data_IF_529622098726
#
_entry.id   IF_529622098726
#
_cell.length_a   1.000
_cell.length_b   1.000
_cell.length_c   1.000
_cell.angle_alpha   90.00
_cell.angle_beta   90.00
_cell.angle_gamma   90.00
#
_symmetry.space_group_name_H-M   'P 1'
#
loop_
_entity.id
_entity.type
_entity.pdbx_description
1 polymer ?
#
# COMPACT_ATOMS: atom_id res chain seq x y z
N UNK A 1 -3.26 0.87 3.06
CA UNK A 1 -3.42 0.76 4.59
C UNK A 1 -2.46 0.12 5.61
N UNK A 2 -1.83 1.14 5.29
CA UNK A 2 -0.42 1.55 6.04
C UNK A 2 -0.29 2.87 6.87
N UNK A 3 -1.33 3.91 5.98
CA UNK A 3 -1.60 5.44 6.47
C UNK A 3 -2.37 5.79 8.12
N UNK A 4 -3.09 5.10 7.98
CA UNK A 4 -4.07 5.12 9.07
C UNK A 4 -3.44 4.49 10.44
N UNK A 5 -2.96 3.42 10.41
CA UNK A 5 -1.97 3.52 11.69
C UNK A 5 -1.20 4.42 11.90
N UNK A 6 -0.41 5.17 10.98
CA UNK A 6 0.29 6.19 11.56
C UNK A 6 0.08 7.60 12.41
N UNK A 7 -1.37 7.84 11.62
CA UNK A 7 -2.31 9.12 12.27
C UNK A 7 -3.00 8.52 13.63
N UNK A 8 -3.42 7.47 13.54
CA UNK A 8 -3.98 6.77 14.66
C UNK A 8 -2.95 7.01 16.13
N UNK A 9 -1.52 6.41 15.94
CA UNK A 9 -0.80 6.43 17.05
C UNK A 9 0.14 7.53 17.39
N UNK A 10 -0.41 8.73 16.19
CA UNK A 10 0.05 10.42 16.54
C UNK A 10 -1.48 10.81 17.50
N UNK A 11 -2.63 10.65 17.25
CA UNK A 11 -3.60 11.06 17.89
C UNK A 11 -3.24 10.84 19.33
N UNK A 12 -3.70 9.31 19.16
CA UNK A 12 -3.35 9.08 20.35
C UNK A 12 -2.32 9.22 21.46
N UNK A 13 -1.16 9.40 21.00
CA UNK A 13 0.23 10.60 21.38
C UNK A 13 -0.36 11.58 22.69
N UNK A 14 -1.28 12.44 21.53
CA UNK A 14 -1.25 13.84 21.72
C UNK A 14 -2.73 13.36 22.66
N UNK A 15 -3.79 12.90 22.72
CA UNK A 15 -4.46 12.36 23.07
C UNK A 15 -4.17 11.57 25.02
N UNK A 16 -3.11 11.37 25.19
CA UNK A 16 -2.04 11.07 26.40
C UNK A 16 -1.61 11.84 26.50
N UNK A 17 -1.25 12.69 26.15
CA UNK A 17 -0.40 14.60 26.45
C UNK A 17 -1.30 15.47 27.26
N UNK A 18 -3.07 15.15 26.87
CA UNK A 18 -4.08 15.91 26.73
C UNK A 18 -4.58 15.74 28.24
N UNK A 19 -4.49 14.25 28.70
CA UNK A 19 -5.29 13.59 30.31
C UNK A 19 -4.08 14.19 30.92
N UNK A 20 -2.98 13.51 30.95
CA UNK A 20 -1.51 14.10 31.49
C UNK A 20 -1.43 16.11 31.93
N UNK A 21 -1.60 16.26 31.24
CA UNK A 21 -1.99 17.99 31.76
C UNK A 21 -3.05 18.27 32.36
N UNK A 22 -4.22 17.67 31.54
CA UNK A 22 -6.06 17.81 32.91
C UNK A 22 -5.69 17.29 34.18
N UNK A 23 -4.75 16.52 34.31
CA UNK A 23 -4.81 15.43 35.51
C UNK A 23 -3.38 16.71 36.70
N UNK A 24 -2.88 17.20 35.98
CA UNK A 24 -1.85 17.72 36.31
C UNK A 24 -2.58 19.19 36.97
N UNK A 25 -3.49 19.96 36.38
CA UNK A 25 -4.04 21.00 36.67
C UNK A 25 -5.00 20.59 37.47
N UNK A 26 -5.52 19.53 37.55
CA UNK A 26 -6.77 19.51 38.39
C UNK A 26 -5.92 18.32 40.20
N UNK A 27 -4.40 18.11 40.34
CA UNK A 27 -3.95 17.87 41.35
C UNK A 27 -3.22 19.13 41.98
N UNK A 28 -2.87 20.19 40.59
CA UNK A 28 -2.48 21.77 41.25
C UNK A 28 -3.62 22.46 42.30
N UNK A 29 -4.72 22.14 41.78
CA UNK A 29 -5.85 22.51 42.21
C UNK A 29 -6.54 22.34 43.41
N UNK A 30 -6.23 21.07 43.89
CA UNK A 30 -6.62 20.26 44.76
C UNK A 30 -5.43 20.67 46.08
N UNK A 31 -4.55 20.85 45.70
CA UNK A 31 -3.36 21.48 46.53
C UNK A 31 -4.10 22.86 46.92
N UNK A 32 -4.41 23.53 45.89
CA UNK A 32 -4.36 24.89 46.42
C UNK A 32 -5.42 25.38 47.36
N UNK A 33 -6.82 24.92 47.16
CA UNK A 33 -7.63 24.19 48.09
C UNK A 33 -6.88 23.82 48.95
N UNK A 34 -6.53 22.32 49.61
CA UNK A 34 -5.80 22.12 50.61
C UNK A 34 -5.35 23.03 51.48
N UNK A 35 -4.76 24.00 50.75
CA UNK A 35 -3.44 24.91 51.48
C UNK A 35 -4.60 26.19 51.71
N UNK A 36 -5.76 26.80 50.76
CA UNK A 36 -6.63 27.29 51.18
C UNK A 36 -7.17 27.27 52.37
N UNK A 37 -8.04 26.30 52.61
CA UNK A 37 -8.49 25.48 53.68
C UNK A 37 -7.43 25.62 55.16
N UNK A 38 -6.04 25.10 54.91
CA UNK A 38 -5.29 25.27 56.19
C UNK A 38 -4.65 26.57 56.69
N UNK A 39 -4.76 27.67 55.78
CA UNK A 39 -4.57 28.96 55.71
C UNK A 39 -6.05 29.33 56.77
N UNK A 40 -7.13 29.18 56.32
CA UNK A 40 -8.20 29.29 56.80
C UNK A 40 -8.60 28.75 58.14
N UNK A 41 -8.23 27.39 58.44
CA UNK A 41 -8.28 27.03 59.55
C UNK A 41 -7.52 27.57 60.58
N UNK A 42 -6.30 28.42 60.55
CA UNK A 42 -5.20 28.66 61.23
C UNK A 42 -5.41 29.79 61.21
N UNK A 43 -5.99 30.93 60.14
CA UNK A 43 -6.46 32.36 60.64
C UNK A 43 -7.79 32.34 61.63
N UNK A 44 -8.68 31.32 61.75
CA UNK A 44 -10.06 31.22 62.64
C UNK A 44 -9.52 30.65 64.16
N UNK A 45 -8.12 29.92 64.12
CA UNK A 45 -8.04 29.77 65.67
C UNK A 45 -7.17 30.78 66.37
N UNK A 46 -7.22 32.26 66.05
CA UNK A 46 -6.44 33.43 67.12
C UNK A 46 -7.74 33.58 68.04
N UNK A 47 -9.22 33.62 68.50
CA UNK A 47 -9.38 34.28 69.38
C UNK A 47 -10.07 32.84 70.27
N UNK A 48 -9.27 32.94 70.86
CA UNK A 48 -9.53 32.17 72.59
C UNK A 48 -8.52 33.39 73.53
N UNK A 49 -8.91 33.29 75.00
CA UNK A 49 -8.40 34.61 75.60
C UNK A 49 -7.63 34.77 76.71
N UNK A 50 -6.70 35.38 77.56
CA UNK A 50 -6.45 35.62 78.41
C UNK A 50 -4.80 35.38 78.28
N UNK A 51 -4.10 36.06 78.66
CA UNK A 51 -3.10 36.27 79.69
C UNK A 51 -1.33 36.04 79.02
N UNK A 52 -0.50 36.90 79.14
CA UNK A 52 0.85 37.25 79.53
C UNK A 52 1.96 36.47 78.62
N UNK A 53 3.11 36.90 78.24
CA UNK A 53 3.65 37.82 76.99
C UNK A 53 4.79 36.76 76.25
N UNK A 54 4.04 36.06 74.90
CA UNK A 54 5.13 35.49 74.04
C UNK A 54 5.05 36.54 72.56
N UNK A 55 4.16 37.42 72.70
CA UNK A 55 3.89 38.49 71.20
C UNK A 55 4.97 38.23 70.70
N UNK A 56 6.46 38.14 70.27
CA UNK A 56 7.25 37.89 70.06
C UNK A 56 6.99 36.92 68.64
N UNK A 57 6.60 35.58 69.23
CA UNK A 57 6.83 34.47 68.38
C UNK A 57 5.36 34.08 67.74
N UNK A 58 4.23 34.74 68.06
CA UNK A 58 2.89 34.58 67.36
C UNK A 58 3.01 35.59 66.66
N UNK A 59 3.21 36.63 66.94
CA UNK A 59 3.31 37.73 65.48
C UNK A 59 4.52 37.99 64.64
N UNK A 60 5.21 36.32 64.42
CA UNK A 60 6.18 36.35 63.39
C UNK A 60 5.03 34.89 62.60
N UNK A 61 4.69 34.42 63.31
CA UNK A 61 3.76 33.22 62.64
C UNK A 61 2.59 33.66 61.81
N UNK A 62 1.94 34.62 62.44
CA UNK A 62 0.69 35.26 61.49
C UNK A 62 0.76 37.03 60.54
N UNK A 63 2.57 36.80 60.91
CA UNK A 63 3.16 37.84 58.93
C UNK A 63 3.16 36.69 58.02
N UNK A 64 4.22 35.50 58.73
CA UNK A 64 4.53 34.37 57.91
C UNK A 64 3.16 34.10 57.15
N UNK A 65 2.10 33.68 58.05
CA UNK A 65 1.01 33.50 57.55
C UNK A 65 0.09 34.27 56.09
N UNK A 66 0.27 35.74 56.50
CA UNK A 66 -0.17 37.17 56.22
C UNK A 66 1.02 36.42 54.56
N UNK A 67 2.12 36.52 54.53
CA UNK A 67 2.82 36.37 53.56
C UNK A 67 2.91 35.03 52.81
N UNK A 68 2.18 34.29 53.59
CA UNK A 68 2.17 32.64 52.49
C UNK A 68 0.10 32.62 51.61
N UNK A 69 -0.64 33.52 52.39
CA UNK A 69 -1.90 33.97 51.86
C UNK A 69 -1.41 35.25 50.32
N UNK A 70 -0.86 35.91 50.65
CA UNK A 70 -0.17 36.62 49.38
C UNK A 70 0.01 36.38 48.17
N UNK A 71 1.43 35.22 48.48
CA UNK A 71 2.23 33.99 47.84
C UNK A 71 1.25 33.72 46.97
N UNK A 72 -0.04 32.74 47.72
CA UNK A 72 -1.20 31.92 46.90
C UNK A 72 -2.08 32.85 46.02
N UNK A 73 -2.51 33.80 46.38
CA UNK A 73 -3.33 34.90 45.84
C UNK A 73 -2.43 35.07 44.49
N UNK A 74 -1.05 35.47 44.56
CA UNK A 74 -0.13 35.68 43.60
C UNK A 74 -0.61 34.81 42.29
N UNK A 75 -0.15 33.30 43.05
CA UNK A 75 0.03 32.28 41.72
C UNK A 75 -1.05 31.83 41.60
N UNK A 76 -2.55 31.98 42.20
CA UNK A 76 -3.69 31.68 41.82
C UNK A 76 -4.38 32.91 40.89
N UNK A 77 -3.61 33.90 40.66
CA UNK A 77 -4.02 35.03 39.59
C UNK A 77 -2.93 34.45 38.31
N UNK A 78 -1.44 33.88 38.52
CA UNK A 78 -0.87 33.67 37.31
C UNK A 78 -1.31 32.95 36.74
N UNK A 79 -1.55 31.76 37.60
CA UNK A 79 -2.25 30.63 36.94
C UNK A 79 -3.54 30.80 36.13
N UNK A 80 -4.52 31.84 36.61
CA UNK A 80 -5.82 31.91 35.93
C UNK A 80 -5.35 33.13 34.67
N UNK A 81 -4.05 33.27 34.69
CA UNK A 81 -3.29 34.26 33.46
C UNK A 81 -3.03 32.99 32.43
N UNK A 82 -1.84 32.05 33.23
CA UNK A 82 -1.56 31.63 32.15
C UNK A 82 -2.80 30.52 31.47
N UNK A 83 -3.48 30.22 31.99
CA UNK A 83 -4.60 29.30 31.75
C UNK A 83 -5.34 29.85 30.85
N UNK A 84 -5.73 31.32 30.60
CA UNK A 84 -6.39 31.91 29.69
C UNK A 84 -5.29 32.29 28.40
N UNK A 85 -4.37 32.42 28.82
CA UNK A 85 -3.01 33.01 27.46
C UNK A 85 -2.96 31.08 26.51
N UNK A 86 -3.26 29.98 27.03
CA UNK A 86 -3.45 28.87 26.44
C UNK A 86 -4.33 28.58 26.15
N UNK A 87 -5.57 29.02 26.23
CA UNK A 87 -6.90 29.21 25.97
C UNK A 87 -6.84 29.85 24.24
N UNK A 88 -5.79 30.77 24.93
CA UNK A 88 -5.62 31.90 23.29
C UNK A 88 -5.32 31.47 22.40
N UNK A 89 -3.79 30.93 22.75
CA UNK A 89 -2.68 30.47 21.88
C UNK A 89 -3.93 29.16 21.29
N UNK A 90 -4.55 28.48 21.75
CA UNK A 90 -5.11 27.10 21.05
C UNK A 90 -6.30 27.76 20.55
N UNK A 91 -6.89 28.50 20.30
CA UNK A 91 -8.13 28.92 19.74
C UNK A 91 -7.31 30.11 18.21
N UNK A 92 -6.07 30.08 18.53
CA UNK A 92 -5.17 30.66 17.53
C UNK A 92 -4.98 29.62 16.95
N UNK A 93 -4.17 28.75 17.53
CA UNK A 93 -3.87 27.35 16.66
C UNK A 93 -4.96 26.75 15.40
N UNK A 94 -6.18 26.72 16.50
CA UNK A 94 -7.56 26.27 15.53
C UNK A 94 -7.78 26.88 14.47
N UNK A 95 -7.75 28.30 15.14
CA UNK A 95 -8.13 29.01 13.54
C UNK A 95 -7.04 29.03 12.36
N UNK A 96 -5.91 28.70 12.96
CA UNK A 96 -4.97 28.79 11.71
C UNK A 96 -5.21 26.86 10.72
N UNK A 97 -5.23 25.91 11.42
CA UNK A 97 -5.55 24.99 11.18
C UNK A 97 -6.59 25.30 10.00
N UNK A 98 -7.72 25.49 10.53
CA UNK A 98 -8.84 25.83 9.81
C UNK A 98 -8.65 26.56 8.06
N UNK A 99 -7.70 27.60 8.37
CA UNK A 99 -7.33 28.52 7.14
C UNK A 99 -6.26 27.35 6.35
N UNK A 100 -5.10 26.96 6.71
CA UNK A 100 -4.22 25.51 6.25
C UNK A 100 -5.09 24.66 5.66
N UNK A 101 -6.32 23.61 6.30
CA UNK A 101 -7.17 23.10 5.53
C UNK A 101 -8.32 23.52 4.88
N UNK A 102 -8.41 24.76 4.49
CA UNK A 102 -9.36 25.55 2.97
C UNK A 102 -8.42 25.93 2.20
N UNK A 103 -7.07 26.05 2.41
CA UNK A 103 -6.27 26.28 1.74
C UNK A 103 -5.49 25.07 1.36
N UNK A 104 -5.33 24.01 1.56
CA UNK A 104 -5.15 22.93 1.28
C UNK A 104 -6.38 22.57 0.13
N UNK A 105 -7.59 22.16 0.20
CA UNK A 105 -8.80 22.34 -0.46
C UNK A 105 -9.02 23.14 -1.53
N UNK A 106 -8.87 24.14 -1.36
CA UNK A 106 -8.53 25.15 -2.36
C UNK A 106 -7.35 24.28 -3.71
N UNK A 107 -6.80 24.17 -3.19
CA UNK A 107 -5.28 24.03 -3.82
C UNK A 107 -5.66 22.55 -4.55
N UNK A 108 -6.48 21.42 -3.35
CA UNK A 108 -6.95 20.14 -3.89
C UNK A 108 -8.30 19.90 -5.00
N UNK A 109 -8.72 21.29 -4.71
CA UNK A 109 -10.61 21.36 -5.44
C UNK A 109 -10.17 22.32 -7.16
N UNK A 110 -8.98 22.38 -7.16
CA UNK A 110 -8.67 22.46 -8.84
C UNK A 110 -8.62 24.08 -9.12
N UNK A 111 -8.29 25.08 -8.50
CA UNK A 111 -7.55 26.14 -8.54
C UNK A 111 -5.84 25.96 -8.63
N UNK A 112 -5.50 24.61 -9.09
CA UNK A 112 -4.23 24.48 -10.01
C UNK A 112 -3.91 25.72 -10.59
N UNK A 113 -2.81 26.85 -10.91
CA UNK A 113 -2.60 27.89 -11.53
C UNK A 113 -2.46 26.87 -12.82
N UNK A 114 -3.30 28.17 -13.94
CA UNK A 114 -2.89 27.16 -15.49
C UNK A 114 -1.46 26.97 -15.60
N UNK A 115 -0.58 28.02 -15.19
CA UNK A 115 0.75 27.07 -15.29
C UNK A 115 1.20 26.14 -15.26
N UNK A 116 0.95 25.76 -13.83
CA UNK A 116 0.97 24.34 -13.09
C UNK A 116 0.77 23.78 -13.49
N UNK A 117 -0.53 23.60 -14.05
CA UNK A 117 -1.70 22.38 -15.09
C UNK A 117 -0.46 22.06 -16.48
N UNK A 118 0.06 23.00 -17.21
CA UNK A 118 0.37 23.28 -18.20
C UNK A 118 2.13 22.37 -17.70
N UNK A 119 2.59 22.83 -16.81
CA UNK A 119 4.09 22.57 -16.15
C UNK A 119 3.97 20.91 -15.79
N UNK A 120 2.99 20.32 -15.65
CA UNK A 120 2.55 18.87 -15.16
C UNK A 120 2.35 18.44 -16.72
N UNK A 121 1.59 19.03 -17.39
CA UNK A 121 1.12 18.42 -18.73
C UNK A 121 2.22 18.35 -19.37
N UNK A 122 3.35 19.21 -19.60
CA UNK A 122 4.70 18.70 -20.09
C UNK A 122 6.01 17.40 -19.69
N UNK A 123 4.94 17.89 -18.29
CA UNK A 123 6.26 16.62 -17.39
C UNK A 123 5.40 15.16 -18.01
N UNK A 124 4.28 15.35 -17.84
CA UNK A 124 3.64 13.98 -18.73
C UNK A 124 3.66 13.83 -19.57
N UNK A 125 3.90 14.39 -20.64
CA UNK A 125 3.85 14.27 -22.29
C UNK A 125 5.79 13.57 -22.63
N UNK A 126 6.72 14.14 -21.57
CA UNK A 126 8.03 14.09 -22.04
C UNK A 126 8.15 12.00 -21.25
N UNK A 127 6.95 12.34 -20.13
CA UNK A 127 7.01 10.87 -20.41
C UNK A 127 6.26 9.71 -21.04
N UNK A 128 5.56 10.27 -21.66
CA UNK A 128 4.77 9.59 -23.05
C UNK A 128 5.67 9.55 -23.70
N UNK A 129 6.73 10.81 -24.55
CA UNK A 129 7.25 10.73 -25.61
C UNK A 129 8.62 9.37 -25.17
N UNK A 130 9.43 9.30 -24.15
CA UNK A 130 9.99 8.14 -23.51
C UNK A 130 9.39 6.93 -23.82
N UNK A 131 8.22 6.59 -23.96
CA UNK A 131 7.00 5.18 -23.72
C UNK A 131 6.88 5.21 -25.22
N UNK A 132 6.51 6.33 -26.17
CA UNK A 132 6.76 6.11 -27.40
C UNK A 132 8.33 5.72 -28.28
N UNK A 133 9.62 5.94 -27.86
CA UNK A 133 10.55 4.99 -28.23
C UNK A 133 10.89 4.09 -27.50
N UNK A 134 10.43 3.73 -26.60
CA UNK A 134 10.25 1.95 -26.31
C UNK A 134 9.53 1.51 -27.00
N UNK A 135 8.15 1.87 -26.67
CA UNK A 135 7.33 1.03 -27.98
C UNK A 135 8.19 0.84 -29.40
N UNK A 136 8.22 1.98 -30.04
CA UNK A 136 9.44 2.25 -31.63
C UNK A 136 10.38 0.83 -31.44
N UNK A 137 11.28 0.90 -30.30
CA UNK A 137 11.98 -0.23 -29.88
C UNK A 137 11.70 -1.66 -30.34
N UNK A 138 10.30 -1.82 -29.43
CA UNK A 138 9.63 -3.43 -29.43
C UNK A 138 9.24 -3.66 -30.87
N UNK A 139 8.37 -2.16 -31.53
CA UNK A 139 8.48 -2.65 -32.98
C UNK A 139 9.38 -2.88 -34.15
N UNK A 140 10.67 -2.35 -33.74
CA UNK A 140 11.53 -2.71 -34.70
C UNK A 140 12.29 -4.23 -34.36
N UNK A 141 11.98 -4.03 -33.32
CA UNK A 141 12.43 -5.97 -33.17
C UNK A 141 11.47 -6.80 -32.93
N UNK A 142 10.36 -6.67 -32.78
CA UNK A 142 9.11 -7.21 -33.75
C UNK A 142 9.21 -7.08 -35.16
N UNK A 143 9.45 -6.36 -36.00
CA UNK A 143 9.50 -6.31 -37.55
C UNK A 143 11.10 -7.26 -37.73
N UNK A 144 12.25 -7.15 -37.11
CA UNK A 144 13.15 -8.18 -37.61
C UNK A 144 12.57 -9.28 -36.92
N UNK A 145 12.60 -10.05 -36.57
CA UNK A 145 11.42 -10.99 -35.81
C UNK A 145 10.93 -11.62 -36.88
N UNK A 146 10.04 -10.73 -37.62
CA UNK A 146 8.80 -11.58 -38.45
C UNK A 146 9.69 -11.55 -39.81
N UNK A 147 10.64 -10.76 -39.87
CA UNK A 147 11.33 -10.48 -41.13
C UNK A 147 12.35 -11.90 -41.20
N UNK A 148 12.67 -12.05 -39.97
CA UNK A 148 13.48 -14.19 -40.44
C UNK A 148 12.36 -15.20 -40.00
N UNK A 149 11.42 -15.17 -39.36
CA UNK A 149 10.19 -15.80 -39.32
C UNK A 149 10.32 -15.96 -40.69
N UNK A 150 9.98 -14.96 -41.68
CA UNK A 150 9.41 -14.84 -43.05
C UNK A 150 10.38 -15.86 -43.92
N UNK A 151 11.74 -15.72 -43.74
CA UNK A 151 12.93 -16.46 -44.25
C UNK A 151 12.72 -18.06 -43.70
N UNK A 152 12.66 -18.25 -42.82
CA UNK A 152 12.69 -19.47 -42.16
C UNK A 152 11.34 -20.54 -42.82
N UNK A 153 10.23 -19.46 -42.71
CA UNK A 153 8.89 -20.16 -43.62
C UNK A 153 9.43 -20.70 -45.32
N UNK A 154 9.89 -19.63 -46.02
CA UNK A 154 10.36 -20.02 -47.26
C UNK A 154 11.16 -20.86 -47.33
N UNK A 155 12.32 -21.51 -46.44
CA UNK A 155 13.26 -22.60 -46.14
C UNK A 155 12.31 -23.72 -46.27
N UNK A 156 10.96 -23.84 -45.58
CA UNK A 156 10.32 -24.59 -44.65
C UNK A 156 9.39 -24.89 -46.30
N UNK A 157 8.71 -24.25 -46.46
CA UNK A 157 8.09 -24.27 -47.84
C UNK A 157 9.03 -25.45 -49.73
N UNK A 158 9.95 -24.46 -49.27
CA UNK A 158 11.32 -24.97 -50.02
C UNK A 158 11.33 -26.35 -49.76
N UNK A 159 11.77 -27.15 -48.19
CA UNK A 159 11.68 -28.31 -47.93
C UNK A 159 10.92 -29.31 -47.93
N UNK A 160 9.38 -28.36 -47.68
CA UNK A 160 8.24 -29.25 -48.39
C UNK A 160 7.58 -29.35 -49.26
N UNK A 161 8.18 -28.59 -50.27
CA UNK A 161 7.84 -28.76 -51.73
C UNK A 161 9.29 -29.73 -52.26
N UNK A 162 10.32 -29.71 -51.83
CA UNK A 162 11.32 -31.21 -52.06
C UNK A 162 10.51 -32.41 -51.97
N UNK A 163 9.59 -32.70 -50.51
CA UNK A 163 9.27 -33.55 -49.87
C UNK A 163 7.96 -34.22 -50.96
N UNK A 164 7.30 -32.90 -51.41
CA UNK A 164 6.40 -33.19 -52.21
C UNK A 164 6.29 -33.91 -53.57
N UNK A 165 7.44 -33.56 -53.93
CA UNK A 165 8.55 -33.77 -55.50
C UNK A 165 8.89 -35.22 -55.13
N UNK A 166 9.13 -36.08 -53.90
CA UNK A 166 9.22 -37.18 -53.77
C UNK A 166 8.32 -38.20 -53.23
N UNK A 167 7.00 -37.47 -52.57
CA UNK A 167 5.53 -38.13 -52.88
C UNK A 167 5.13 -39.33 -53.65
N UNK A 168 5.63 -38.93 -55.07
CA UNK A 168 5.03 -39.69 -56.06
C UNK A 168 5.89 -41.03 -56.18
N UNK A 169 7.12 -40.85 -55.92
CA UNK A 169 8.12 -41.78 -56.30
C UNK A 169 8.34 -43.14 -54.84
N UNK A 170 7.59 -42.64 -54.05
CA UNK A 170 7.46 -43.43 -52.75
C UNK A 170 5.95 -43.92 -52.82
N UNK A 171 5.06 -43.31 -53.52
CA UNK A 171 3.79 -44.17 -53.94
C UNK A 171 4.06 -45.38 -54.77
N UNK A 172 5.13 -44.63 -55.78
CA UNK A 172 5.35 -45.61 -56.79
C UNK A 172 6.37 -46.81 -56.56
N UNK A 173 7.08 -46.74 -55.50
CA UNK A 173 8.00 -47.76 -54.94
C UNK A 173 7.01 -48.42 -54.00
N UNK A 174 5.77 -48.14 -52.98
CA UNK A 174 5.35 -48.84 -52.61
C UNK A 174 4.27 -49.57 -53.27
N UNK A 175 3.67 -48.67 -54.59
CA UNK A 175 2.93 -49.63 -55.39
C UNK A 175 3.31 -50.98 -55.72
N UNK A 176 5.11 -50.90 -56.43
CA UNK A 176 5.29 -52.00 -56.66
C UNK A 176 5.73 -53.28 -56.03
N UNK A 177 5.99 -52.59 -54.46
CA UNK A 177 6.19 -53.64 -53.46
C UNK A 177 5.00 -54.66 -53.50
N UNK A 178 3.44 -53.77 -53.65
CA UNK A 178 2.30 -54.06 -53.19
C UNK A 178 2.40 -55.43 -54.41
N UNK A 179 2.34 -55.05 -55.44
CA UNK A 179 1.82 -55.83 -56.84
C UNK A 179 3.23 -57.10 -56.79
N UNK A 180 4.62 -56.86 -56.38
CA UNK A 180 5.22 -58.07 -56.73
C UNK A 180 4.34 -59.57 -55.57
N UNK A 181 4.29 -58.58 -53.81
CA UNK A 181 3.36 -59.24 -52.67
C UNK A 181 2.22 -59.84 -53.39
N UNK A 182 1.13 -59.24 -54.01
CA UNK A 182 0.22 -59.61 -54.99
C UNK A 182 0.38 -60.69 -55.72
N UNK A 183 1.28 -60.78 -56.29
CA UNK A 183 1.94 -61.81 -57.34
C UNK A 183 2.34 -63.02 -56.63
N UNK A 184 3.10 -63.10 -55.87
CA UNK A 184 3.22 -64.18 -54.65
C UNK A 184 2.39 -64.96 -54.05
N UNK A 185 1.32 -64.63 -53.34
CA UNK A 185 -0.02 -64.35 -53.09
C UNK A 185 -0.66 -65.40 -53.99
N UNK A 186 -0.96 -64.98 -55.44
CA UNK A 186 -1.42 -65.45 -56.16
C UNK A 186 -1.34 -67.14 -56.94
N UNK A 187 0.04 -66.79 -56.92
CA UNK A 187 0.82 -68.15 -57.21
C UNK A 187 1.06 -69.17 -56.29
N UNK A 188 0.90 -68.38 -55.40
CA UNK A 188 0.51 -69.77 -53.85
C UNK A 188 -0.52 -70.86 -53.69
N UNK A 189 -1.60 -69.43 -53.84
CA UNK A 189 -2.77 -69.88 -53.68
C UNK A 189 -3.23 -70.91 -55.34
N UNK A 190 -2.74 -70.98 -56.09
CA UNK A 190 -3.05 -71.68 -57.65
C UNK A 190 -2.67 -72.92 -57.39
N UNK A 191 -1.74 -72.98 -56.77
CA UNK A 191 -0.70 -74.61 -56.10
C UNK A 191 -1.20 -75.18 -55.66
N UNK A 192 -2.10 -74.59 -54.22
CA UNK A 192 -2.41 -75.28 -53.36
C UNK A 192 -3.74 -76.20 -54.06
N UNK A 193 -4.60 -75.04 -54.13
CA UNK A 193 -5.82 -75.40 -55.32
C UNK A 193 -5.56 -76.70 -56.30
N UNK A 194 -4.35 -76.22 -57.18
CA UNK A 194 -4.29 -77.36 -57.59
C UNK A 194 -3.90 -78.69 -57.47
N UNK A 195 -3.71 -79.11 -56.20
CA UNK A 195 -2.69 -80.16 -55.47
C UNK A 195 -4.21 -80.51 -54.80
N UNK A 196 -4.75 -79.32 -53.60
CA UNK A 196 -6.01 -80.16 -53.39
C UNK A 196 -6.96 -81.25 -54.25
N UNK A 197 -7.16 -80.33 -55.72
CA UNK A 197 -7.97 -81.02 -56.32
C UNK A 197 -7.42 -82.64 -56.99
N UNK A 198 -6.34 -82.19 -57.10
CA UNK A 198 -5.49 -83.64 -57.93
C UNK A 198 -5.77 -84.49 -56.87
N UNK A 199 -5.70 -84.33 -55.45
CA UNK A 199 -5.73 -85.61 -54.24
C UNK A 199 -7.28 -86.19 -54.05
N UNK A 200 -8.50 -84.79 -54.67
CA UNK A 200 -9.71 -84.90 -54.11
C UNK A 200 -10.25 -85.99 -55.55
N UNK A 201 -9.59 -85.94 -56.93
CA UNK A 201 -9.42 -86.53 -57.82
C UNK A 201 -9.08 -88.35 -57.96
N UNK A 202 -7.87 -88.06 -57.50
CA UNK A 202 -7.03 -89.39 -57.02
C UNK A 202 -7.99 -90.38 -55.76
N UNK A 203 -8.63 -89.72 -54.63
CA UNK A 203 -9.51 -90.16 -54.17
C UNK A 203 -10.92 -90.79 -54.32
N UNK A 204 -11.29 -89.89 -55.35
CA UNK A 204 -12.63 -90.42 -56.39
C UNK A 204 -12.07 -91.68 -57.08
N UNK A 205 -11.30 -91.90 -57.64
CA UNK A 205 -10.58 -92.51 -58.55
C UNK A 205 -9.90 -93.61 -57.89
N UNK A 206 -9.37 -94.30 -56.66
CA UNK A 206 -9.53 -95.26 -55.95
C UNK A 206 -10.56 -95.98 -55.53
#
# INVERSE_FOLDING_TARGET
>A
MTTDSNLELQESGWEELRREARKIEGDLDVKLSSYAKLGARFTQGGYVESGSPSVGSTTSVTQKLARHRDILHEFTQEFRRIKGNINSLREHAELLTSVRDDISEYKASGSMSPRMQILRERAAIHGSVSHIDEVISQAQTTRAVLGSQRALFGDVQGKVKNLSDKFPIIRGLLGSIKRRRSRDTLILSAVIAACTLFLIIYWLSK
#
